data_IF_029524173698
#
_entry.id   IF_029524173698
#
_cell.length_a   1.000
_cell.length_b   1.000
_cell.length_c   1.000
_cell.angle_alpha   90.00
_cell.angle_beta   90.00
_cell.angle_gamma   90.00
#
_symmetry.space_group_name_H-M   'P 1'
#
loop_
_entity.id
_entity.type
_entity.pdbx_description
1 polymer ?
#
# COMPACT_ATOMS: atom_id res chain seq x y z
N UNK A 1 11.45 4.28 -24.33
CA UNK A 1 9.74 3.65 -24.39
C UNK A 1 9.31 2.29 -23.70
N UNK A 2 8.75 2.37 -22.18
CA UNK A 2 8.72 1.39 -21.56
C UNK A 2 7.48 0.94 -22.57
N UNK A 3 7.57 -0.59 -22.08
CA UNK A 3 7.05 -1.58 -22.99
C UNK A 3 5.23 -1.03 -22.90
N UNK A 4 3.93 -1.03 -23.73
CA UNK A 4 2.76 -0.91 -23.08
C UNK A 4 2.34 -2.01 -22.33
N UNK A 5 2.05 -2.32 -20.97
CA UNK A 5 1.59 -3.19 -20.32
C UNK A 5 -0.04 -3.19 -20.01
N UNK A 6 -0.28 -2.12 -20.30
CA UNK A 6 -2.16 -2.09 -20.18
C UNK A 6 -2.82 -3.14 -20.58
N UNK A 7 -3.88 -3.84 -19.84
CA UNK A 7 -5.07 -4.39 -20.42
C UNK A 7 -5.87 -4.06 -21.35
N UNK A 8 -5.86 -5.34 -22.28
CA UNK A 8 -7.30 -4.72 -23.10
C UNK A 8 -8.38 -5.31 -22.82
N UNK A 9 -8.30 -6.15 -21.20
CA UNK A 9 -9.45 -6.05 -21.16
C UNK A 9 -10.35 -4.98 -21.26
N UNK A 10 -11.93 -4.95 -21.41
CA UNK A 10 -12.82 -3.81 -21.33
C UNK A 10 -13.11 -3.39 -20.15
N UNK A 11 -12.70 -2.78 -19.28
CA UNK A 11 -13.44 -2.43 -17.72
C UNK A 11 -14.53 -1.47 -18.05
N UNK A 12 -15.53 -1.86 -18.22
CA UNK A 12 -16.80 -0.84 -18.59
C UNK A 12 -17.79 0.22 -17.14
N UNK A 13 -18.37 0.29 -17.10
CA UNK A 13 -19.02 1.26 -15.92
C UNK A 13 -20.37 -0.25 -15.51
N UNK A 14 -21.20 -0.99 -17.03
CA UNK A 14 -21.61 -2.04 -16.59
C UNK A 14 -20.66 -3.36 -15.63
N UNK A 15 -20.15 -3.72 -15.66
CA UNK A 15 -19.09 -4.54 -15.14
C UNK A 15 -18.71 -4.07 -13.92
N UNK A 16 -18.50 -2.49 -13.51
CA UNK A 16 -19.33 -2.27 -11.92
C UNK A 16 -20.43 -2.31 -11.43
N UNK A 17 -20.96 -1.68 -11.93
CA UNK A 17 -22.65 -2.22 -11.60
C UNK A 17 -22.90 -3.86 -11.07
N UNK A 18 -22.29 -4.66 -11.72
CA UNK A 18 -22.23 -5.53 -11.33
C UNK A 18 -21.49 -6.37 -10.13
N UNK A 19 -20.21 -5.93 -10.58
CA UNK A 19 -19.50 -5.92 -9.24
C UNK A 19 -19.95 -5.24 -7.61
N UNK A 20 -20.89 -4.40 -7.52
CA UNK A 20 -21.08 -3.55 -6.63
C UNK A 20 -22.57 -4.12 -6.82
N UNK A 21 -23.32 -4.73 -6.73
CA UNK A 21 -24.61 -5.11 -7.23
C UNK A 21 -25.90 -4.01 -6.83
N UNK A 22 -25.20 -3.35 -8.23
CA UNK A 22 -26.11 -2.48 -8.35
C UNK A 22 -27.04 -2.58 -9.59
N UNK A 23 -28.38 -2.71 -10.04
CA UNK A 23 -28.80 -2.51 -10.97
C UNK A 23 -28.86 -1.95 -12.08
N UNK A 24 -28.37 -2.35 -13.20
CA UNK A 24 -27.77 -1.23 -14.45
C UNK A 24 -28.57 -0.52 -14.91
N UNK A 25 -29.98 -0.79 -14.66
CA UNK A 25 -30.95 0.24 -15.25
C UNK A 25 -30.77 1.50 -14.12
N UNK A 26 -30.33 1.47 -13.21
CA UNK A 26 -30.06 2.79 -12.12
C UNK A 26 -29.36 3.49 -12.88
N UNK A 27 -29.59 5.13 -12.45
CA UNK A 27 -28.45 6.15 -12.73
C UNK A 27 -27.23 5.91 -12.78
N UNK A 28 -25.69 6.41 -13.47
CA UNK A 28 -24.60 6.53 -13.13
C UNK A 28 -24.50 6.97 -10.92
N UNK A 29 -25.14 8.23 -10.97
CA UNK A 29 -25.16 8.48 -9.76
C UNK A 29 -25.08 7.41 -8.35
N UNK A 30 -26.03 6.56 -8.92
CA UNK A 30 -26.20 5.19 -7.67
C UNK A 30 -25.45 4.34 -7.91
N UNK A 31 -24.17 3.92 -9.03
CA UNK A 31 -23.12 3.43 -8.79
C UNK A 31 -22.35 4.18 -8.45
N UNK A 32 -22.14 5.45 -8.42
CA UNK A 32 -21.05 6.35 -7.74
C UNK A 32 -21.13 6.60 -6.12
N UNK A 33 -22.71 6.29 -6.04
CA UNK A 33 -22.75 6.66 -4.27
C UNK A 33 -22.27 4.90 -3.80
N UNK A 34 -22.60 4.06 -4.37
CA UNK A 34 -21.92 2.78 -3.77
C UNK A 34 -20.58 2.11 -4.00
N UNK A 35 -19.96 2.88 -4.79
CA UNK A 35 -18.72 2.97 -5.17
C UNK A 35 -18.58 3.70 -3.78
N UNK A 36 -18.56 4.97 -3.28
CA UNK A 36 -18.33 5.76 -2.21
C UNK A 36 -18.11 5.18 -0.78
N UNK A 37 -19.48 3.85 -0.61
CA UNK A 37 -19.49 3.22 0.11
C UNK A 37 -18.24 2.45 0.31
N UNK A 38 -18.00 1.46 -0.46
CA UNK A 38 -17.15 0.65 -0.72
C UNK A 38 -15.33 1.85 -0.26
N UNK A 39 -15.36 2.17 1.08
CA UNK A 39 -14.22 3.11 1.47
C UNK A 39 -13.70 3.82 0.36
N UNK A 40 -14.62 4.35 -0.52
CA UNK A 40 -13.91 5.82 -1.47
C UNK A 40 -13.56 4.76 -2.45
N UNK A 41 -12.58 3.75 -2.24
CA UNK A 41 -12.09 3.15 -3.26
C UNK A 41 -11.84 3.09 -4.93
N UNK A 42 -13.19 2.93 -5.13
CA UNK A 42 -13.92 2.72 -6.58
C UNK A 42 -14.49 4.01 -7.54
N UNK A 43 -14.73 5.41 -6.37
CA UNK A 43 -14.96 6.75 -6.93
C UNK A 43 -14.22 6.99 -7.87
N UNK A 44 -13.14 6.98 -8.05
CA UNK A 44 -11.96 7.66 -9.06
C UNK A 44 -12.36 6.41 -10.54
N UNK A 45 -12.30 5.00 -9.96
CA UNK A 45 -12.84 4.31 -11.73
C UNK A 45 -13.85 4.77 -11.97
N UNK A 46 -14.86 5.12 -11.57
CA UNK A 46 -16.36 5.11 -11.67
C UNK A 46 -16.53 6.38 -12.84
N UNK A 47 -16.03 7.34 -12.07
CA UNK A 47 -16.00 9.14 -12.93
C UNK A 47 -15.19 8.97 -13.91
N UNK A 48 -14.03 8.08 -13.95
CA UNK A 48 -12.86 8.18 -15.28
C UNK A 48 -13.53 7.06 -16.38
N UNK A 49 -14.30 6.32 -15.57
CA UNK A 49 -14.98 5.34 -17.19
C UNK A 49 -16.52 6.24 -17.57
N UNK A 50 -16.74 6.88 -16.36
CA UNK A 50 -18.38 7.84 -16.74
C UNK A 50 -17.28 8.88 -17.95
N UNK A 51 -16.71 9.11 -17.88
CA UNK A 51 -15.96 10.52 -18.79
C UNK A 51 -15.46 9.61 -20.04
N UNK A 52 -15.25 8.66 -20.13
CA UNK A 52 -14.41 7.97 -21.22
C UNK A 52 -16.05 7.93 -22.01
N UNK A 53 -17.02 6.84 -21.45
CA UNK A 53 -18.33 6.76 -21.83
C UNK A 53 -19.25 7.90 -22.15
N UNK A 54 -18.60 9.25 -22.31
CA UNK A 54 -19.10 10.24 -22.49
C UNK A 54 -20.37 10.62 -21.90
N UNK A 55 -20.55 10.17 -20.35
CA UNK A 55 -21.54 10.33 -19.53
C UNK A 55 -21.34 11.83 -19.57
N UNK A 56 -22.20 12.90 -19.44
CA UNK A 56 -21.81 14.26 -19.06
C UNK A 56 -21.89 14.78 -17.10
N UNK A 57 -21.29 14.94 -17.02
CA UNK A 57 -20.71 15.26 -15.72
C UNK A 57 -21.22 16.96 -14.97
N UNK A 58 -21.46 17.27 -13.93
CA UNK A 58 -21.43 18.61 -13.53
C UNK A 58 -20.25 18.81 -12.77
N UNK A 59 -20.18 19.93 -12.45
CA UNK A 59 -18.36 20.68 -11.90
C UNK A 59 -17.65 19.51 -10.83
N UNK A 60 -18.88 19.59 -9.86
CA UNK A 60 -18.37 18.92 -8.69
C UNK A 60 -17.67 17.58 -9.14
N UNK A 61 -17.98 16.60 -10.10
CA UNK A 61 -17.60 15.20 -10.10
C UNK A 61 -16.62 15.56 -11.31
N UNK A 62 -16.46 16.59 -12.49
CA UNK A 62 -15.13 16.89 -12.84
C UNK A 62 -13.92 17.36 -12.32
N UNK A 63 -14.07 17.95 -10.84
CA UNK A 63 -13.38 18.65 -9.96
C UNK A 63 -12.55 17.84 -9.41
N UNK A 64 -13.63 16.68 -8.64
CA UNK A 64 -13.28 15.61 -7.74
C UNK A 64 -12.54 14.52 -8.73
N UNK A 65 -12.96 14.17 -10.32
CA UNK A 65 -11.89 13.44 -11.07
C UNK A 65 -10.43 14.15 -11.02
N UNK A 66 -10.53 15.57 -11.21
CA UNK A 66 -9.34 16.18 -11.50
C UNK A 66 -8.38 16.39 -10.46
N UNK A 67 -8.72 16.46 -8.90
CA UNK A 67 -8.13 16.15 -7.85
C UNK A 67 -7.71 14.54 -8.00
N UNK A 68 -8.23 13.52 -7.86
CA UNK A 68 -7.81 11.90 -8.43
C UNK A 68 -6.82 12.14 -9.62
N UNK A 69 -6.60 12.64 -10.21
CA UNK A 69 -5.46 12.85 -11.28
C UNK A 69 -4.98 12.82 -11.06
N UNK A 70 -5.02 14.69 -10.34
CA UNK A 70 -3.35 14.90 -9.68
C UNK A 70 -2.53 13.91 -8.21
N UNK A 71 -3.52 13.19 -7.68
CA UNK A 71 -3.02 12.54 -6.72
C UNK A 71 -2.06 11.34 -7.52
N UNK A 72 -3.07 10.75 -8.54
CA UNK A 72 -2.22 9.83 -9.01
C UNK A 72 -0.85 9.97 -9.73
N UNK A 73 -1.01 11.23 -10.31
CA UNK A 73 0.57 11.85 -10.92
C UNK A 73 1.30 11.76 -9.68
N UNK A 74 0.91 12.55 -9.02
CA UNK A 74 2.03 12.65 -7.21
C UNK A 74 2.92 11.30 -7.09
N UNK A 75 1.49 10.49 -7.24
CA UNK A 75 2.17 9.13 -6.49
C UNK A 75 3.19 8.80 -7.67
N UNK A 76 3.09 8.67 -8.69
CA UNK A 76 3.71 8.23 -9.75
C UNK A 76 5.12 9.31 -9.80
N UNK A 77 5.37 10.19 -9.63
CA UNK A 77 6.51 10.90 -9.10
C UNK A 77 6.79 10.86 -7.85
N UNK A 78 6.44 10.41 -7.26
CA UNK A 78 7.03 9.84 -5.59
C UNK A 78 7.28 7.96 -6.25
N UNK A 79 6.78 7.50 -6.54
CA UNK A 79 7.28 6.39 -7.31
C UNK A 79 9.04 6.21 -7.71
N UNK A 80 8.75 7.29 -8.80
CA UNK A 80 10.04 7.12 -9.39
C UNK A 80 11.25 7.74 -8.90
N UNK A 81 11.32 8.62 -7.61
CA UNK A 81 11.65 8.57 -6.78
C UNK A 81 12.37 7.95 -5.63
N UNK A 82 11.20 7.13 -5.03
CA UNK A 82 11.39 6.29 -4.42
C UNK A 82 12.17 4.93 -4.99
N UNK A 83 12.40 4.59 -6.71
CA UNK A 83 13.01 3.79 -7.31
C UNK A 83 14.45 3.97 -7.26
N UNK A 84 14.78 5.36 -7.10
CA UNK A 84 16.21 5.82 -6.80
C UNK A 84 16.63 5.15 -5.52
N UNK A 85 16.07 4.78 -4.78
CA UNK A 85 16.70 4.78 -3.41
C UNK A 85 17.16 3.19 -3.72
N UNK A 86 18.52 3.17 -3.41
CA UNK A 86 18.81 1.49 -3.93
C UNK A 86 18.22 0.47 -3.16
N UNK A 87 17.99 -0.56 -4.15
CA UNK A 87 16.56 -1.69 -3.23
C UNK A 87 15.65 -1.51 -3.25
N UNK A 88 14.84 0.05 -3.06
CA UNK A 88 13.48 -0.17 -2.79
C UNK A 88 12.80 -0.34 -4.01
N UNK A 89 11.32 -0.99 -3.71
CA UNK A 89 10.76 -1.32 -4.57
C UNK A 89 9.05 -0.63 -4.01
N UNK A 90 8.57 -0.30 -4.82
CA UNK A 90 6.95 0.31 -5.43
C UNK A 90 6.25 -1.14 -5.23
N UNK A 91 5.20 -1.47 -4.38
CA UNK A 91 4.21 -2.41 -4.59
C UNK A 91 2.72 -1.68 -4.51
N UNK A 92 2.32 -3.27 -5.63
CA UNK A 92 0.54 -2.53 -5.55
C UNK A 92 0.42 -1.15 -6.32
N UNK A 93 -0.29 0.45 -5.42
CA UNK A 93 0.16 1.64 -6.03
C UNK A 93 -0.18 1.52 -7.46
N UNK A 94 0.82 2.30 -7.81
CA UNK A 94 1.34 3.14 -9.00
C UNK A 94 1.86 2.01 -9.93
N UNK A 95 2.41 0.55 -9.73
CA UNK A 95 2.65 -0.63 -10.54
C UNK A 95 1.55 -0.82 -10.83
N UNK A 96 0.48 -1.19 -10.28
CA UNK A 96 -1.23 -2.09 -10.70
C UNK A 96 -1.28 -1.11 -11.76
N UNK A 97 -2.04 0.19 -11.26
CA UNK A 97 -2.29 0.87 -12.34
C UNK A 97 -1.71 1.27 -13.63
N UNK A 98 -0.63 0.87 -13.77
CA UNK A 98 -0.09 0.54 -15.12
C UNK A 98 -0.72 -0.79 -16.28
N UNK A 99 -1.54 -1.85 -15.56
CA UNK A 99 -1.71 -2.15 -15.97
C UNK A 99 -3.36 -2.21 -16.77
N UNK A 100 -3.99 -0.82 -15.92
CA UNK A 100 -5.51 -0.37 -15.74
C UNK A 100 -5.69 0.27 -17.69
N UNK A 101 -6.66 -0.34 -18.58
CA UNK A 101 -7.16 0.40 -19.88
C UNK A 101 -7.11 1.77 -19.54
N UNK A 102 -6.40 2.22 -20.72
CA UNK A 102 -6.50 3.99 -20.89
C UNK A 102 -7.54 4.20 -20.87
N UNK A 103 -7.52 5.50 -20.32
CA UNK A 103 -8.96 6.56 -19.64
C UNK A 103 -9.15 6.06 -18.64
N UNK A 104 -9.13 4.42 -17.81
CA UNK A 104 -9.28 3.97 -16.65
C UNK A 104 -8.11 4.59 -14.96
N UNK A 105 -8.91 5.26 -14.58
CA UNK A 105 -7.82 5.67 -13.29
C UNK A 105 -8.57 4.58 -12.07
N UNK A 106 -7.42 3.83 -11.67
CA UNK A 106 -7.07 3.31 -10.26
C UNK A 106 -7.38 4.25 -9.13
N UNK A 107 -7.71 3.99 -8.22
CA UNK A 107 -7.55 4.26 -6.97
C UNK A 107 -6.12 3.96 -6.18
N UNK A 108 -5.62 5.16 -5.82
CA UNK A 108 -4.60 5.79 -4.71
C UNK A 108 -4.74 6.05 -3.22
N UNK A 109 -5.16 5.70 -2.16
CA UNK A 109 -4.81 6.14 -0.87
C UNK A 109 -3.78 6.32 -0.34
N UNK A 110 -2.52 5.22 -0.99
CA UNK A 110 -0.98 5.59 -0.17
C UNK A 110 -0.30 5.04 -1.07
N UNK A 111 0.79 4.95 -1.25
CA UNK A 111 2.49 4.25 -1.72
C UNK A 111 2.67 3.69 -0.79
N UNK A 112 2.88 2.38 -1.14
CA UNK A 112 3.61 1.01 -0.41
C UNK A 112 4.66 0.59 -0.89
N UNK A 113 6.25 1.09 -0.04
CA UNK A 113 7.29 0.35 -0.13
C UNK A 113 8.18 -0.10 0.45
N UNK A 114 8.49 -1.53 -0.21
CA UNK A 114 9.43 -2.35 0.55
C UNK A 114 10.87 -1.95 0.78
N UNK A 115 11.93 -1.92 1.25
CA UNK A 115 12.91 -1.75 1.03
C UNK A 115 13.81 -2.52 1.88
N UNK A 116 15.17 -2.68 1.40
CA UNK A 116 16.34 -3.95 2.22
C UNK A 116 16.68 -3.96 3.22
N UNK A 117 16.39 -2.51 4.43
CA UNK A 117 17.08 -2.53 5.63
C UNK A 117 16.55 -0.91 5.79
N UNK A 118 17.17 -0.31 7.04
CA UNK A 118 16.75 0.53 8.13
C UNK A 118 17.03 1.94 7.18
N UNK A 119 18.06 2.00 6.78
CA UNK A 119 19.00 3.03 5.96
C UNK A 119 18.02 3.28 4.98
N UNK A 120 17.49 2.94 4.13
CA UNK A 120 16.57 2.71 3.04
C UNK A 120 15.07 3.60 3.39
N UNK A 121 14.69 2.86 4.22
CA UNK A 121 13.75 3.01 4.99
C UNK A 121 13.42 4.57 5.13
N UNK A 122 14.41 5.26 5.94
CA UNK A 122 14.61 6.72 5.83
C UNK A 122 14.80 7.13 5.19
N UNK A 123 15.62 6.74 3.80
CA UNK A 123 15.69 7.52 3.18
C UNK A 123 14.32 8.07 2.04
N UNK A 124 13.84 6.75 1.99
CA UNK A 124 12.20 6.88 1.12
C UNK A 124 11.65 7.74 2.04
N UNK A 125 11.25 8.09 3.39
CA UNK A 125 11.00 9.06 4.34
C UNK A 125 10.91 10.12 4.05
N UNK A 126 12.16 10.37 3.91
CA UNK A 126 12.98 11.72 3.94
C UNK A 126 12.61 12.56 2.28
N UNK A 127 12.22 11.07 1.35
CA UNK A 127 11.91 12.07 0.51
C UNK A 127 10.39 12.13 0.27
N UNK A 128 10.01 11.70 0.93
CA UNK A 128 7.94 12.09 1.52
C UNK A 128 8.18 13.03 1.85
N UNK A 129 8.39 13.80 3.22
CA UNK A 129 8.45 14.77 3.89
C UNK A 129 9.53 15.85 3.00
N UNK A 130 10.48 15.90 2.24
CA UNK A 130 10.61 16.75 1.70
C UNK A 130 10.14 17.02 0.50
N UNK A 131 8.13 16.64 0.21
CA UNK A 131 7.59 17.33 -0.84
C UNK A 131 6.31 17.33 -0.03
N UNK A 132 5.71 16.89 1.10
CA UNK A 132 4.64 16.70 1.96
C UNK A 132 5.09 16.97 3.24
N UNK A 133 4.31 18.53 4.22
CA UNK A 133 4.19 19.00 5.19
C UNK A 133 3.21 17.37 5.35
N UNK A 134 4.30 16.83 6.90
CA UNK A 134 3.46 15.93 7.87
C UNK A 134 3.62 15.90 8.88
N UNK A 135 2.79 15.81 10.05
CA UNK A 135 2.99 15.73 11.56
C UNK A 135 2.29 14.47 12.08
N UNK A 136 2.39 13.30 11.61
CA UNK A 136 1.92 11.93 12.04
C UNK A 136 3.05 11.35 10.68
N UNK A 137 3.74 10.02 12.05
CA UNK A 137 4.81 9.01 11.28
C UNK A 137 4.13 7.80 12.56
N UNK A 138 3.63 6.71 11.93
CA UNK A 138 2.93 5.60 12.48
C UNK A 138 4.90 4.76 12.36
N UNK A 139 5.00 4.22 13.49
CA UNK A 139 6.47 2.73 13.71
C UNK A 139 5.62 1.90 14.17
N UNK A 140 6.28 1.01 13.25
CA UNK A 140 5.70 -0.35 14.12
C UNK A 140 6.92 -0.84 14.28
N UNK A 141 7.80 -1.85 14.92
CA UNK A 141 8.68 -3.05 15.11
C UNK A 141 8.30 -4.07 15.36
N UNK A 142 9.00 -5.28 14.41
CA UNK A 142 8.55 -6.65 14.53
C UNK A 142 9.64 -7.80 14.51
N UNK A 143 9.82 -8.29 15.60
CA UNK A 143 11.00 -9.35 15.56
C UNK A 143 10.34 -10.57 14.81
N UNK A 144 11.10 -10.88 13.67
CA UNK A 144 11.05 -12.09 13.45
C UNK A 144 12.50 -12.63 12.99
N UNK A 145 12.64 -13.96 12.49
CA UNK A 145 13.85 -14.80 12.19
C UNK A 145 15.16 -14.08 12.98
N UNK A 146 14.84 -13.67 14.11
CA UNK A 146 16.06 -12.96 15.11
C UNK A 146 16.64 -11.63 14.39
N UNK A 147 15.50 -11.00 13.89
CA UNK A 147 15.91 -9.42 13.36
C UNK A 147 14.74 -8.93 13.63
N UNK A 148 15.50 -7.80 13.62
CA UNK A 148 13.54 -6.50 13.62
C UNK A 148 13.88 -6.49 12.28
N UNK A 149 12.23 -6.01 12.06
CA UNK A 149 11.60 -5.33 11.07
C UNK A 149 11.08 -4.23 10.97
N UNK A 150 10.88 -3.39 10.39
CA UNK A 150 10.36 -2.62 10.53
C UNK A 150 9.10 -1.88 9.52
N UNK A 151 7.79 -1.39 9.87
CA UNK A 151 7.22 -0.67 9.36
C UNK A 151 6.82 0.57 9.55
N UNK A 152 7.18 1.83 8.94
CA UNK A 152 6.91 3.27 8.91
C UNK A 152 6.04 3.35 8.35
N UNK A 153 5.03 4.68 8.24
CA UNK A 153 4.11 5.29 7.62
C UNK A 153 3.95 6.87 8.52
N UNK A 154 3.93 7.26 7.00
CA UNK A 154 4.06 9.25 7.08
C UNK A 154 2.58 9.79 6.37
N UNK A 155 1.76 10.43 7.06
CA UNK A 155 0.30 11.06 6.54
C UNK A 155 0.26 12.28 6.49
N UNK A 156 -0.39 12.82 5.23
CA UNK A 156 -0.27 14.30 5.07
C UNK A 156 -2.10 14.03 4.68
N UNK A 157 -2.48 15.48 4.71
CA UNK A 157 -3.81 15.97 3.74
C UNK A 157 -4.23 15.65 2.66
N UNK A 158 -5.19 15.81 2.20
CA UNK A 158 -5.48 15.49 1.09
C UNK A 158 -6.01 16.68 0.08
N UNK A 159 -5.73 17.27 -1.15
CA UNK A 159 -6.04 18.68 -1.41
C UNK A 159 -7.12 19.19 -1.40
N UNK A 160 -8.27 18.55 -1.04
CA UNK A 160 -9.57 19.62 -0.23
C UNK A 160 -9.60 18.34 1.32
N UNK A 161 -8.93 18.79 2.08
CA UNK A 161 -8.94 17.84 4.01
C UNK A 161 -10.94 17.54 3.95
N UNK A 162 -11.64 18.39 3.92
CA UNK A 162 -13.13 17.60 3.67
C UNK A 162 -13.98 16.80 2.91
N UNK A 163 -13.23 16.43 1.38
CA UNK A 163 -13.53 15.87 0.96
C UNK A 163 -12.72 14.76 0.44
N UNK A 164 -11.28 14.93 0.54
CA UNK A 164 -10.16 13.93 0.24
C UNK A 164 -9.98 12.93 1.79
N UNK A 165 -9.42 11.68 1.75
CA UNK A 165 -8.85 10.91 2.74
C UNK A 165 -7.16 11.77 2.61
N UNK A 166 -7.12 11.34 3.87
CA UNK A 166 -5.52 11.50 3.95
C UNK A 166 -4.64 11.08 3.19
N UNK A 167 -3.35 11.26 3.25
CA UNK A 167 -2.83 10.25 1.66
C UNK A 167 -1.73 10.31 2.62
N UNK A 168 -0.64 8.94 2.04
CA UNK A 168 0.09 8.62 2.57
C UNK A 168 1.42 7.63 1.90
N UNK A 169 2.62 7.63 2.71
CA UNK A 169 3.51 6.46 1.83
C UNK A 169 3.75 5.85 3.44
N UNK A 170 3.93 4.03 2.90
CA UNK A 170 4.06 2.88 3.76
C UNK A 170 5.19 2.40 3.52
N UNK A 171 6.27 2.35 4.40
CA UNK A 171 7.33 2.02 4.19
C UNK A 171 7.69 0.72 5.19
N UNK A 172 8.01 -0.28 4.54
CA UNK A 172 8.86 -1.80 5.39
C UNK A 172 10.14 -2.01 5.11
N UNK A 173 10.08 -3.22 5.83
CA UNK A 173 11.80 -3.82 6.07
C UNK A 173 11.44 -5.14 5.20
N UNK A 174 10.75 -5.39 5.02
CA UNK A 174 9.96 -6.71 4.61
C UNK A 174 8.96 -7.15 3.77
N UNK A 175 8.69 -7.92 2.71
CA UNK A 175 7.74 -8.23 1.54
C UNK A 175 6.10 -8.15 1.98
N UNK A 176 6.21 -9.15 3.07
CA UNK A 176 4.77 -9.78 3.69
C UNK A 176 4.72 -9.93 5.30
N UNK A 177 3.85 -9.32 5.46
CA UNK A 177 4.09 -9.37 7.22
C UNK A 177 3.28 -11.07 7.63
N UNK A 178 2.60 -11.30 6.62
CA UNK A 178 1.42 -12.81 7.18
C UNK A 178 0.76 -12.44 8.18
N UNK A 179 0.47 -13.19 8.98
CA UNK A 179 -0.59 -13.41 9.72
C UNK A 179 0.18 -13.86 11.05
N UNK A 180 -0.53 -12.85 12.28
CA UNK A 180 0.74 -13.36 13.50
C UNK A 180 0.03 -14.75 14.13
N UNK A 181 1.09 -15.69 14.51
CA UNK A 181 0.61 -17.30 14.60
C UNK A 181 0.40 -18.34 13.73
N UNK A 182 0.20 -17.75 12.58
CA UNK A 182 -0.63 -18.37 11.32
C UNK A 182 0.50 -18.59 10.51
N UNK A 183 0.70 -17.45 9.67
CA UNK A 183 1.89 -17.48 8.52
C UNK A 183 3.13 -16.46 8.73
N UNK A 184 4.29 -16.74 8.93
CA UNK A 184 5.01 -15.82 9.10
C UNK A 184 5.24 -15.34 8.80
N UNK A 185 6.17 -13.78 8.89
CA UNK A 185 6.94 -12.65 8.30
C UNK A 185 7.61 -13.32 7.35
N UNK A 186 7.45 -12.70 6.08
CA UNK A 186 8.33 -13.00 4.69
C UNK A 186 9.21 -11.69 4.33
N UNK A 187 10.45 -11.74 4.56
CA UNK A 187 11.20 -10.73 4.32
C UNK A 187 11.35 -9.98 2.76
N UNK A 188 11.55 -10.94 1.98
CA UNK A 188 11.66 -10.65 0.72
C UNK A 188 10.56 -10.57 -0.36
N UNK A 189 10.39 -9.78 -1.32
CA UNK A 189 9.40 -9.95 -2.16
C UNK A 189 10.04 -11.31 -3.23
N UNK A 190 9.34 -11.82 -3.92
CA UNK A 190 9.74 -12.30 -5.78
C UNK A 190 10.41 -11.42 -6.33
N UNK A 191 11.49 -11.38 -7.27
CA UNK A 191 12.43 -10.97 -7.89
C UNK A 191 11.93 -9.96 -9.02
N UNK A 192 11.07 -10.92 -9.87
CA UNK A 192 9.81 -10.36 -10.52
C UNK A 192 8.42 -9.39 -10.47
N UNK A 193 8.29 -7.85 -10.69
CA UNK A 193 7.66 -6.91 -9.82
C UNK A 193 5.68 -7.41 -10.18
N UNK A 194 5.58 -7.94 -11.40
CA UNK A 194 4.45 -8.32 -11.23
C UNK A 194 3.68 -9.54 -10.62
N UNK A 195 4.62 -10.26 -10.24
CA UNK A 195 4.34 -11.37 -9.18
C UNK A 195 4.59 -10.86 -7.70
N UNK A 196 5.47 -9.98 -7.20
CA UNK A 196 5.24 -9.10 -6.02
C UNK A 196 3.89 -8.23 -6.09
N UNK A 197 3.38 -7.43 -6.93
CA UNK A 197 2.03 -6.99 -7.16
C UNK A 197 0.80 -8.38 -6.91
N UNK A 198 1.19 -9.18 -7.52
CA UNK A 198 -0.13 -10.12 -7.45
C UNK A 198 -0.23 -10.71 -6.00
N UNK A 199 1.22 -11.59 -5.09
CA UNK A 199 1.04 -11.83 -4.17
C UNK A 199 0.90 -10.76 -3.61
N UNK A 200 1.03 -9.14 -3.33
CA UNK A 200 0.48 -8.78 -2.85
C UNK A 200 -0.92 -8.21 -2.30
N UNK A 201 -1.68 -8.64 -3.76
CA UNK A 201 -2.95 -8.18 -3.47
C UNK A 201 -3.23 -9.40 -2.59
N UNK A 202 -3.09 -11.04 -2.75
CA UNK A 202 -3.31 -12.13 -1.96
C UNK A 202 -3.18 -11.85 -0.37
N UNK A 203 -1.68 -11.03 -0.07
CA UNK A 203 -1.63 -10.50 1.08
C UNK A 203 -2.75 -9.72 2.09
N UNK A 204 -3.39 -8.89 1.40
CA UNK A 204 -4.66 -8.31 1.65
C UNK A 204 -5.54 -8.93 2.03
N UNK A 205 -5.68 -10.04 1.91
CA UNK A 205 -6.55 -10.92 2.82
C UNK A 205 -6.42 -11.47 4.35
N UNK A 206 -5.16 -11.32 4.98
CA UNK A 206 -4.90 -11.20 5.94
C UNK A 206 -5.44 -10.14 6.80
N UNK A 207 -5.67 -8.90 6.32
CA UNK A 207 -6.01 -7.85 6.71
C UNK A 207 -7.41 -7.26 6.29
N UNK A 208 -7.83 -7.86 6.09
CA UNK A 208 -9.10 -7.46 5.09
C UNK A 208 -9.83 -8.74 4.36
N UNK A 209 -10.93 -8.92 3.82
CA UNK A 209 -12.01 -9.51 2.83
C UNK A 209 -11.59 -8.99 1.71
N UNK A 210 -11.83 -9.75 0.64
CA UNK A 210 -11.43 -9.45 -0.70
C UNK A 210 -12.28 -8.14 -1.22
N UNK A 211 -12.15 -7.38 -1.76
CA UNK A 211 -13.27 -6.28 -2.19
C UNK A 211 -12.99 -6.31 -3.99
N UNK A 212 -14.34 -5.61 -4.68
CA UNK A 212 -14.17 -5.38 -5.69
C UNK A 212 -12.98 -4.63 -6.16
N UNK A 213 -12.32 -4.28 -5.69
CA UNK A 213 -11.13 -3.41 -6.23
C UNK A 213 -10.02 -4.32 -6.37
N UNK A 214 -9.73 -5.56 -5.93
CA UNK A 214 -8.65 -6.51 -5.85
C UNK A 214 -9.21 -7.37 -7.20
N UNK A 215 -10.43 -8.03 -7.17
CA UNK A 215 -10.74 -8.26 -8.75
C UNK A 215 -10.48 -7.79 -9.35
N UNK A 216 -11.03 -6.32 -9.74
CA UNK A 216 -10.23 -5.70 -10.89
C UNK A 216 -8.82 -5.74 -11.07
N UNK A 217 -8.00 -5.07 -9.87
CA UNK A 217 -6.41 -5.24 -10.18
C UNK A 217 -5.86 -6.48 -10.42
N UNK A 218 -6.66 -7.89 -9.98
CA UNK A 218 -6.39 -9.01 -10.42
C UNK A 218 -6.46 -9.06 -12.17
N UNK A 219 -7.27 -8.90 -12.18
CA UNK A 219 -8.04 -9.09 -14.39
C UNK A 219 -7.15 -7.89 -14.89
N UNK A 220 -6.97 -6.74 -14.19
CA UNK A 220 -5.89 -5.82 -15.23
C UNK A 220 -4.47 -6.80 -15.44
N UNK A 221 -4.20 -7.22 -14.64
CA UNK A 221 -2.99 -7.79 -14.44
C UNK A 221 -2.77 -9.04 -15.62
N UNK A 222 -3.73 -10.12 -14.97
CA UNK A 222 -3.68 -11.39 -15.71
C UNK A 222 -4.12 -10.80 -17.30
N UNK A 223 -5.13 -9.64 -17.70
CA UNK A 223 -5.37 -9.92 -19.48
C UNK A 223 -4.12 -8.92 -19.97
N UNK A 224 -3.12 -8.22 -18.89
CA UNK A 224 -1.97 -7.73 -20.09
C UNK A 224 -1.10 -8.04 -20.54
N UNK A 225 -0.28 -7.66 -21.16
CA UNK A 225 0.90 -8.52 -21.69
C UNK A 225 1.64 -8.89 -21.04
N UNK A 226 1.86 -8.21 -19.90
CA UNK A 226 3.02 -8.59 -18.71
C UNK A 226 2.21 -9.76 -17.71
N UNK A 227 1.30 -10.41 -18.23
CA UNK A 227 0.68 -11.35 -17.35
C UNK A 227 1.50 -12.32 -17.37
N UNK A 228 1.64 -12.84 -15.43
CA UNK A 228 3.06 -13.83 -15.59
C UNK A 228 2.41 -15.29 -15.58
N UNK A 229 3.42 -16.12 -16.87
CA UNK A 229 2.70 -17.20 -16.66
C UNK A 229 2.48 -18.30 -15.55
N UNK A 230 0.94 -19.20 -15.83
CA UNK A 230 0.28 -19.49 -14.58
C UNK A 230 1.06 -20.42 -13.77
N UNK A 231 2.07 -21.10 -14.24
CA UNK A 231 3.05 -21.49 -13.56
C UNK A 231 3.74 -21.12 -12.71
N UNK A 232 4.56 -19.75 -12.69
CA UNK A 232 5.32 -19.31 -12.32
C UNK A 232 4.81 -18.62 -11.37
N UNK A 233 3.25 -18.43 -11.51
CA UNK A 233 2.53 -17.72 -10.27
C UNK A 233 2.49 -18.39 -9.23
N UNK A 234 1.81 -19.59 -10.00
CA UNK A 234 1.70 -21.11 -8.58
C UNK A 234 3.07 -21.22 -7.83
N UNK A 235 4.20 -20.87 -8.52
CA UNK A 235 5.34 -21.40 -7.79
C UNK A 235 5.76 -20.63 -6.91
N UNK A 236 5.41 -19.07 -6.97
CA UNK A 236 5.59 -17.83 -6.30
C UNK A 236 4.56 -18.35 -5.08
N UNK A 237 3.58 -18.40 -4.99
CA UNK A 237 2.48 -18.31 -4.48
C UNK A 237 2.57 -19.52 -3.39
N UNK A 238 3.16 -20.41 -3.48
CA UNK A 238 3.83 -21.59 -3.02
C UNK A 238 5.08 -20.88 -2.38
N UNK A 239 5.92 -20.85 -2.58
CA UNK A 239 7.16 -20.31 -2.13
C UNK A 239 7.03 -19.53 -1.01
N UNK A 240 5.58 -18.49 -1.06
CA UNK A 240 5.36 -17.00 -0.37
C UNK A 240 4.27 -17.42 0.44
N UNK A 241 4.02 -18.79 0.49
CA UNK A 241 2.73 -19.33 1.55
C UNK A 241 1.07 -18.68 1.19
N UNK A 242 1.33 -17.95 0.14
CA UNK A 242 0.29 -17.16 -0.21
C UNK A 242 -0.78 -17.76 -1.47
N UNK A 243 -0.56 -19.18 -1.60
CA UNK A 243 -1.66 -20.16 -2.55
C UNK A 243 -3.22 -20.27 -2.38
N UNK A 244 -3.19 -20.08 -0.54
CA UNK A 244 -5.03 -20.55 -0.42
C UNK A 244 -5.58 -18.70 -0.70
N UNK A 245 -4.98 -17.97 -0.65
CA UNK A 245 -5.38 -16.24 -0.61
C UNK A 245 -5.51 -15.88 -2.20
N UNK A 246 -4.46 -16.57 -2.77
CA UNK A 246 -4.65 -15.99 -4.47
C UNK A 246 -5.63 -16.76 -5.07
N UNK A 247 -6.08 -18.21 -4.60
CA UNK A 247 -6.68 -19.85 -4.96
C UNK A 247 -8.48 -18.66 -4.40
N UNK A 248 -8.27 -18.02 -3.30
CA UNK A 248 -9.96 -17.62 -3.18
C UNK A 248 -10.27 -16.33 -3.92
N UNK A 249 -9.00 -15.21 -4.32
CA UNK A 249 -9.15 -14.06 -5.07
C UNK A 249 -9.36 -14.76 -6.63
N UNK A 250 -8.84 -15.50 -6.74
CA UNK A 250 -8.79 -16.07 -8.37
C UNK A 250 -10.55 -16.86 -8.69
N UNK A 251 -10.41 -17.51 -7.80
CA UNK A 251 -12.15 -17.99 -7.63
C UNK A 251 -13.39 -16.88 -6.81
N UNK A 252 -13.25 -15.73 -6.51
CA UNK A 252 -13.89 -14.71 -6.92
C UNK A 252 -14.19 -14.01 -7.95
N UNK A 253 -12.68 -14.04 -8.85
CA UNK A 253 -13.61 -14.16 -10.08
C UNK A 253 -13.62 -14.14 -10.77
N UNK A 254 -13.80 -15.67 -10.53
CA UNK A 254 -14.61 -16.74 -11.32
C UNK A 254 -15.62 -16.94 -11.24
N UNK A 255 -16.14 -16.08 -9.74
CA UNK A 255 -17.89 -16.53 -9.48
C UNK A 255 -18.59 -14.76 -10.75
N UNK A 256 -17.95 -14.38 -10.72
CA UNK A 256 -18.51 -13.37 -12.29
C UNK A 256 -18.55 -13.86 -13.04
N UNK A 257 -19.80 -14.06 -13.93
CA UNK A 257 -19.78 -14.51 -15.71
C UNK A 257 -18.57 -13.86 -16.38
N UNK A 258 -18.66 -12.63 -16.54
CA UNK A 258 -18.00 -11.58 -17.12
C UNK A 258 -16.37 -11.68 -17.34
N UNK A 259 -16.30 -12.20 -16.06
CA UNK A 259 -14.86 -12.32 -15.75
C UNK A 259 -13.79 -13.48 -15.42
N UNK A 260 -14.99 -14.29 -15.61
CA UNK A 260 -14.52 -16.00 -15.50
C UNK A 260 -13.30 -16.09 -16.38
N UNK A 261 -13.56 -16.27 -17.93
CA UNK A 261 -12.47 -16.34 -18.72
C UNK A 261 -11.09 -15.34 -18.39
N UNK A 262 -10.89 -14.31 -17.78
CA UNK A 262 -9.50 -13.81 -17.69
C UNK A 262 -8.43 -14.38 -16.21
N UNK A 263 -9.52 -15.47 -15.78
CA UNK A 263 -8.18 -16.58 -14.84
C UNK A 263 -8.19 -17.91 -15.87
N UNK A 264 -6.69 -18.39 -16.08
CA UNK A 264 -6.52 -19.27 -16.49
C UNK A 264 -7.25 -20.32 -16.31
N UNK A 265 -7.79 -21.74 -16.31
CA UNK A 265 -7.81 -22.93 -15.61
C UNK A 265 -6.66 -23.45 -14.96
N UNK A 266 -5.84 -23.30 -15.82
CA UNK A 266 -4.68 -23.68 -15.64
C UNK A 266 -3.83 -23.17 -13.72
N UNK A 267 -3.79 -22.02 -13.87
CA UNK A 267 -3.98 -21.58 -12.93
C UNK A 267 -4.78 -21.95 -11.47
N UNK A 268 -6.18 -21.94 -11.52
CA UNK A 268 -7.00 -22.25 -10.32
C UNK A 268 -6.56 -23.82 -10.10
N UNK A 269 -6.56 -24.59 -11.34
CA UNK A 269 -6.10 -26.32 -10.88
C UNK A 269 -4.36 -26.53 -9.94
N UNK A 270 -3.61 -25.64 -10.90
CA UNK A 270 -2.72 -25.85 -10.34
C UNK A 270 -2.31 -25.07 -8.97
N UNK A 271 -3.20 -23.93 -8.52
CA UNK A 271 -3.17 -23.52 -6.97
C UNK A 271 -3.84 -24.42 -6.08
N UNK A 272 -4.79 -25.18 -6.28
CA UNK A 272 -5.74 -26.21 -5.15
C UNK A 272 -4.71 -27.22 -4.18
N UNK A 273 -3.40 -27.65 -5.28
CA UNK A 273 -2.64 -28.25 -4.31
C UNK A 273 -1.66 -27.99 -2.99
N UNK A 274 -0.91 -26.77 -3.70
CA UNK A 274 -0.11 -25.90 -2.71
C UNK A 274 -0.83 -25.22 -1.36
N UNK A 275 -2.66 -24.73 -1.91
CA UNK A 275 -3.24 -24.03 -0.93
C UNK A 275 -3.76 -24.72 -0.15
N UNK A 276 -3.87 -26.52 -0.17
CA UNK A 276 -4.51 -27.42 0.49
C UNK A 276 -3.08 -27.98 1.27
N UNK A 277 -2.01 -28.30 0.77
CA UNK A 277 -0.59 -28.18 1.77
C UNK A 277 -1.02 -26.91 2.71
N UNK A 278 -0.76 -25.63 2.39
CA UNK A 278 -0.39 -24.43 3.04
C UNK A 278 -1.60 -24.41 3.91
N UNK A 279 -2.87 -24.97 3.79
CA UNK A 279 -4.12 -24.65 5.11
C UNK A 279 -4.03 -25.98 6.04
N UNK A 280 -3.08 -27.51 5.38
CA UNK A 280 -2.82 -28.35 6.32
C UNK A 280 -1.28 -27.61 7.30
N UNK A 281 -0.27 -27.36 6.76
CA UNK A 281 0.60 -26.53 7.73
C UNK A 281 -0.34 -25.62 8.68
N UNK A 282 -1.28 -24.72 8.19
CA UNK A 282 -1.96 -23.82 9.43
C UNK A 282 -2.83 -24.73 10.56
N UNK A 283 -3.36 -25.46 10.08
CA UNK A 283 -4.20 -26.10 10.88
C UNK A 283 -3.13 -27.02 12.49
N UNK A 284 -1.91 -26.83 12.40
CA UNK A 284 -0.92 -27.00 13.24
C UNK A 284 -0.26 -26.00 13.37
N UNK A 285 -0.65 -25.13 13.79
CA UNK A 285 0.52 -23.55 13.91
C UNK A 285 1.12 -24.04 15.11
N UNK A 286 2.72 -24.14 14.23
CA UNK A 286 3.86 -24.10 14.93
C UNK A 286 4.87 -22.77 14.80
N UNK A 287 4.35 -21.40 14.54
CA UNK A 287 4.82 -20.57 14.33
C UNK A 287 5.21 -19.73 15.52
N UNK A 288 6.43 -19.19 16.11
CA UNK A 288 6.45 -18.30 17.24
C UNK A 288 6.29 -17.05 17.01
N UNK A 289 5.66 -16.77 18.70
CA UNK A 289 4.90 -15.15 18.53
C UNK A 289 5.71 -14.46 17.71
N UNK A 290 5.51 -13.51 17.59
CA UNK A 290 5.80 -12.29 16.55
C UNK A 290 5.94 -11.37 17.60
N UNK A 291 7.37 -10.85 18.15
CA UNK A 291 7.97 -9.47 19.25
C UNK A 291 7.02 -8.54 18.83
N UNK A 292 6.48 -7.61 18.44
CA UNK A 292 5.75 -6.44 18.67
C UNK A 292 5.76 -5.35 19.49
N UNK A 293 6.13 -4.31 18.78
CA UNK A 293 6.53 -3.14 19.61
C UNK A 293 6.00 -1.74 18.43
N UNK A 294 5.40 -0.77 18.91
CA UNK A 294 4.48 0.23 18.83
C UNK A 294 5.21 1.64 19.07
N UNK A 295 5.61 2.51 18.30
CA UNK A 295 6.06 4.13 18.18
C UNK A 295 4.54 4.54 18.72
N UNK A 296 4.78 4.92 20.22
CA UNK A 296 4.14 6.16 20.24
C UNK A 296 5.07 7.63 19.90
N UNK A 297 4.57 8.62 19.07
CA UNK A 297 5.37 9.79 18.40
C UNK A 297 5.52 10.55 19.41
N UNK A 298 6.44 11.21 19.71
CA UNK A 298 6.70 12.51 21.11
C UNK A 298 7.32 13.77 20.43
N UNK A 299 7.62 13.32 19.12
CA UNK A 299 8.10 14.48 18.11
C UNK A 299 6.85 15.09 17.41
N UNK A 300 6.50 16.31 17.44
CA UNK A 300 5.58 17.00 16.29
C UNK A 300 5.95 18.65 16.49
N UNK A 301 6.56 19.11 15.23
CA UNK A 301 5.97 18.41 13.56
C UNK A 301 7.09 17.62 13.43
N UNK A 302 6.65 16.55 12.47
CA UNK A 302 7.99 15.98 12.26
C UNK A 302 9.21 16.67 11.62
N UNK A 303 10.38 15.72 12.17
CA UNK A 303 11.70 16.35 11.68
C UNK A 303 12.20 15.88 10.66
N UNK A 304 13.35 16.33 9.55
CA UNK A 304 13.87 16.27 8.74
C UNK A 304 15.24 16.09 9.04
N UNK A 305 15.61 15.07 10.01
CA UNK A 305 16.46 14.82 10.51
C UNK A 305 17.62 13.92 9.59
N UNK A 306 19.31 14.67 9.48
CA UNK A 306 20.27 13.59 9.32
C UNK A 306 19.95 12.39 9.70
N UNK A 307 21.09 11.47 8.85
CA UNK A 307 21.08 9.87 8.93
C UNK A 307 20.88 8.91 8.48
N UNK A 308 20.86 7.62 8.47
CA UNK A 308 20.09 6.41 7.87
C UNK A 308 19.96 5.80 8.92
N UNK A 309 19.86 5.71 10.12
CA UNK A 309 19.10 4.48 11.34
C UNK A 309 18.93 5.47 12.61
N UNK A 310 18.39 4.56 13.40
CA UNK A 310 18.03 4.89 14.73
C UNK A 310 18.68 4.85 15.79
N UNK A 311 18.77 5.24 16.81
CA UNK A 311 19.41 5.05 18.24
C UNK A 311 18.06 4.55 19.22
N UNK A 312 18.43 3.80 20.38
CA UNK A 312 17.65 3.30 21.46
C UNK A 312 17.96 4.16 22.63
N UNK A 313 17.13 4.64 23.27
CA UNK A 313 17.37 5.52 24.60
C UNK A 313 16.70 5.23 25.57
N UNK A 314 17.35 4.02 26.62
CA UNK A 314 16.39 3.23 27.46
C UNK A 314 16.82 4.03 28.85
N UNK A 315 15.58 3.94 29.56
CA UNK A 315 15.55 4.24 31.11
C UNK A 315 14.64 3.86 31.68
N UNK A 316 14.26 3.45 33.36
CA UNK A 316 13.78 2.46 33.91
C UNK A 316 12.24 1.98 33.62
N UNK A 317 11.81 3.03 33.22
CA UNK A 317 10.07 3.12 32.87
C UNK A 317 9.99 2.84 31.53
N UNK A 318 11.00 2.63 30.85
CA UNK A 318 10.34 2.48 29.19
C UNK A 318 11.90 2.82 28.14
N UNK A 319 11.33 3.15 26.76
CA UNK A 319 12.76 2.82 25.68
C UNK A 319 11.67 4.10 24.55
N UNK A 320 12.97 4.95 24.45
CA UNK A 320 12.87 5.71 23.48
C UNK A 320 13.79 5.41 22.54
N UNK A 321 12.67 5.21 20.82
CA UNK A 321 13.90 5.05 19.50
C UNK A 321 13.42 6.47 18.45
N UNK A 322 14.59 6.88 18.91
CA UNK A 322 15.09 8.08 17.98
C UNK A 322 15.78 7.98 16.78
N UNK A 323 15.12 8.40 15.65
CA UNK A 323 15.15 8.37 14.38
C UNK A 323 14.90 9.57 13.49
N UNK A 324 15.49 9.19 12.32
CA UNK A 324 15.25 10.79 11.37
C UNK A 324 14.45 11.87 11.02
N UNK A 325 12.96 10.77 11.16
CA UNK A 325 11.82 11.62 11.37
C UNK A 325 10.98 11.90 12.66
N UNK A 326 11.67 11.36 13.85
CA UNK A 326 10.23 11.26 15.12
C UNK A 326 11.18 10.66 16.17
N UNK A 327 11.30 11.35 17.38
CA UNK A 327 11.59 10.60 18.74
C UNK A 327 9.84 9.56 18.89
N UNK A 328 9.69 8.50 19.27
CA UNK A 328 8.90 7.26 19.73
C UNK A 328 9.03 6.73 21.26
N UNK A 329 8.26 6.51 21.83
CA UNK A 329 7.65 6.32 22.81
C UNK A 329 7.39 4.40 22.97
N UNK A 330 8.35 3.50 22.71
CA UNK A 330 7.89 2.07 22.57
C UNK A 330 7.13 1.61 23.05
N UNK A 331 6.29 1.04 22.98
CA UNK A 331 5.20 0.07 23.71
C UNK A 331 4.69 -1.05 23.21
N UNK A 332 4.18 -2.15 24.16
CA UNK A 332 3.82 -3.55 23.59
C UNK A 332 2.65 -3.48 22.98
N UNK A 333 1.63 -2.29 22.95
CA UNK A 333 0.39 -2.39 22.72
C UNK A 333 -0.33 -1.35 22.09
N UNK A 334 -1.33 -0.62 21.73
CA UNK A 334 -1.82 0.46 20.97
C UNK A 334 -2.61 1.84 21.71
N UNK A 335 -2.89 0.90 23.27
CA UNK A 335 -2.75 2.18 24.61
C UNK A 335 -1.50 2.26 25.45
N UNK A 336 -1.14 3.76 25.67
CA UNK A 336 -0.09 4.42 26.19
C UNK A 336 -0.48 5.20 27.69
N UNK A 337 -0.18 4.62 28.73
CA UNK A 337 -0.32 5.06 30.10
C UNK A 337 0.00 6.55 30.18
N UNK A 338 -0.82 7.78 30.17
CA UNK A 338 -0.66 8.69 30.35
C UNK A 338 0.77 9.02 30.85
N UNK A 339 0.96 8.70 31.98
CA UNK A 339 1.95 8.91 33.22
C UNK A 339 3.61 8.60 32.25
N UNK A 340 3.58 6.96 31.69
CA UNK A 340 4.83 7.01 30.87
C UNK A 340 4.80 7.52 30.13
N UNK A 341 4.07 8.28 28.92
CA UNK A 341 4.29 9.38 28.02
C UNK A 341 4.42 10.29 28.33
N UNK A 342 4.22 11.07 29.40
CA UNK A 342 4.64 12.39 30.08
C UNK A 342 6.10 12.28 30.75
N UNK A 343 6.37 10.93 31.47
CA UNK A 343 7.65 10.14 31.94
C UNK A 343 8.64 10.36 30.32
N UNK A 344 8.68 9.79 29.62
CA UNK A 344 9.07 9.74 28.06
C UNK A 344 9.17 11.26 27.67
N UNK A 345 8.56 11.73 27.70
CA UNK A 345 8.40 13.89 27.28
C UNK A 345 9.57 14.63 28.37
N UNK A 346 9.71 14.21 29.67
CA UNK A 346 10.39 14.31 30.44
C UNK A 346 12.24 14.03 29.70
N UNK A 347 12.19 12.57 29.67
CA UNK A 347 13.56 12.49 29.50
C UNK A 347 13.78 12.67 28.36
N UNK A 348 12.82 12.85 26.73
CA UNK A 348 12.94 13.05 26.04
C UNK A 348 14.23 14.82 26.03
N UNK A 349 13.27 15.62 26.78
CA UNK A 349 13.70 16.94 27.17
C UNK A 349 15.35 17.11 27.62
N UNK A 350 15.92 15.92 28.36
CA UNK A 350 17.61 15.67 28.60
C UNK A 350 17.75 15.10 27.42
N UNK A 351 17.77 14.66 26.67
CA UNK A 351 18.38 14.57 25.04
C UNK A 351 19.20 15.49 24.43
N UNK A 352 20.00 15.37 23.38
CA UNK A 352 20.57 15.89 23.00
C UNK A 352 19.86 16.28 21.82
N UNK A 353 19.66 17.51 21.01
CA UNK A 353 18.66 17.48 19.75
C UNK A 353 19.64 16.64 18.56
N UNK A 354 18.07 16.13 17.76
CA UNK A 354 18.48 15.51 16.35
C UNK A 354 19.22 16.24 15.65
N UNK A 355 20.43 15.98 14.62
CA UNK A 355 20.52 17.07 13.47
C UNK A 355 20.06 17.31 12.83
N UNK A 356 19.82 18.22 11.68
CA UNK A 356 18.70 18.39 11.18
C UNK A 356 19.26 18.29 9.84
N UNK A 357 18.90 17.90 8.51
CA UNK A 357 19.71 18.04 7.45
C UNK A 357 19.45 19.36 6.82
N UNK A 358 20.21 20.12 5.69
CA UNK A 358 20.15 21.50 5.24
C UNK A 358 19.06 21.60 4.92
N UNK A 359 18.52 22.62 4.50
CA UNK A 359 17.02 22.34 3.41
C UNK A 359 17.46 22.47 2.21
N UNK A 360 17.08 21.54 1.52
CA UNK A 360 17.48 21.52 0.11
C UNK A 360 17.23 22.95 -0.29
N UNK A 361 18.45 23.15 -1.26
CA UNK A 361 18.60 24.78 -2.24
C UNK A 361 16.94 24.50 -3.27
N UNK A 362 15.84 24.46 -3.08
CA UNK A 362 14.59 24.49 -4.24
C UNK A 362 15.23 25.27 -4.93
N UNK A 363 15.32 24.09 -6.36
CA UNK A 363 15.11 24.75 -7.44
C UNK A 363 14.31 25.90 -7.71
N UNK A 364 14.26 26.79 -8.80
CA UNK A 364 13.43 27.93 -8.49
C UNK A 364 12.35 27.20 -9.39
N UNK A 365 10.88 27.43 -8.86
CA UNK A 365 9.60 26.53 -9.86
C UNK A 365 9.64 27.00 -11.29
N UNK A 366 9.31 26.50 -12.07
CA UNK A 366 9.93 26.74 -13.87
C UNK A 366 8.35 27.76 -13.86
N UNK A 367 7.45 28.16 -12.91
CA UNK A 367 6.47 28.77 -13.34
C UNK A 367 6.19 30.50 -12.83
N UNK A 368 7.19 30.98 -13.50
CA UNK A 368 7.63 32.76 -13.14
C UNK A 368 6.97 33.40 -14.67
N UNK A 369 6.21 33.29 -15.59
CA UNK A 369 5.40 34.09 -16.45
C UNK A 369 4.00 33.68 -16.19
N UNK A 370 3.14 34.52 -15.50
CA UNK A 370 1.65 35.19 -16.13
C UNK A 370 1.45 35.99 -17.08
#
# INVERSE_FOLDING_TARGET
MTPDHRSDFPLTLDLLYELLDVAPELPVRRLLQAARQVRGVLAPLVLSLAEREGIAMGTGARDELARMRRRAETYRQLAEDTARVPGARVVKGPSLARHYPEGALRALGDLDVVVPGEAALWQVLALALDRHDSDEVELTELGAQGRPHLFAAVWWLGEDPLLDPDHGIEVTTFGFAGRPGLVPLRASLPEDQVLADVLSLAEERFQRPFTAKDIIDLVCVLTSPAAPAPRTLIAAAEEFALAPELLELCERVRAYPRLAATVPDELIEGLRGPADTERGRRADPQAAPVEQRYGMQLTVPLRRGEGTGRCEHRWNDGVITRTPVADFLMVPGELVDPALHAAALQELAGLAPWPLRPARATAPHPDGEV
#
